data_IF_630944477408
#
_entry.id   IF_630944477408
#
_cell.length_a   1.000
_cell.length_b   1.000
_cell.length_c   1.000
_cell.angle_alpha   90.00
_cell.angle_beta   90.00
_cell.angle_gamma   90.00
#
_symmetry.space_group_name_H-M   'P 1'
#
loop_
_entity.id
_entity.type
_entity.pdbx_description
1 polymer ?
#
# COMPACT_ATOMS: atom_id res chain seq x y z
N UNK A 1 -9.47 15.43 -61.24
CA UNK A 1 -9.47 14.56 -60.31
C UNK A 1 -8.34 14.76 -59.15
N UNK A 2 -8.29 15.76 -58.84
CA UNK A 2 -7.46 16.38 -57.89
C UNK A 2 -8.13 16.52 -56.12
N UNK A 3 -9.26 16.86 -56.01
CA UNK A 3 -10.02 17.68 -54.49
C UNK A 3 -9.57 16.50 -54.44
N UNK A 4 -11.16 15.32 -54.22
CA UNK A 4 -10.88 14.03 -53.58
C UNK A 4 -9.40 13.57 -52.53
N UNK A 5 -8.61 13.63 -53.42
CA UNK A 5 -7.71 12.92 -53.19
C UNK A 5 -6.89 13.66 -51.95
N UNK A 6 -6.86 14.87 -52.38
CA UNK A 6 -6.65 15.96 -51.13
C UNK A 6 -7.94 15.73 -49.87
N UNK A 7 -8.77 15.50 -49.81
CA UNK A 7 -9.70 15.92 -48.76
C UNK A 7 -9.28 14.38 -47.87
N UNK A 8 -9.35 13.07 -48.45
CA UNK A 8 -9.12 11.67 -48.22
C UNK A 8 -7.25 11.61 -47.32
N UNK A 9 -6.42 12.60 -47.03
CA UNK A 9 -5.48 12.81 -46.88
C UNK A 9 -5.38 14.10 -45.86
N UNK A 10 -6.19 14.60 -45.96
CA UNK A 10 -6.47 15.75 -44.74
C UNK A 10 -7.69 14.38 -43.67
N UNK A 11 -8.76 14.13 -43.69
CA UNK A 11 -9.34 12.88 -43.19
C UNK A 11 -8.27 11.95 -42.29
N UNK A 12 -6.92 11.76 -43.08
CA UNK A 12 -5.82 10.56 -42.70
C UNK A 12 -5.26 11.68 -41.59
N UNK A 13 -4.85 12.78 -41.72
CA UNK A 13 -4.17 13.22 -40.45
C UNK A 13 -4.48 13.81 -38.97
N UNK A 14 -6.31 13.70 -39.13
CA UNK A 14 -6.61 14.03 -37.96
C UNK A 14 -7.36 12.95 -37.31
N UNK A 15 -7.06 11.58 -37.61
CA UNK A 15 -7.19 9.94 -36.97
C UNK A 15 -5.45 9.64 -36.08
N UNK A 16 -4.68 10.60 -36.81
CA UNK A 16 -3.43 10.45 -36.14
C UNK A 16 -3.28 10.83 -34.72
N UNK A 17 -4.14 12.08 -34.21
CA UNK A 17 -3.84 12.63 -32.57
C UNK A 17 -4.89 11.81 -31.34
N UNK A 18 -4.79 10.79 -31.55
CA UNK A 18 -4.73 10.11 -30.12
C UNK A 18 -3.87 8.80 -29.61
N UNK A 19 -3.26 9.25 -28.61
CA UNK A 19 -3.47 9.75 -27.27
C UNK A 19 -1.83 9.56 -26.63
N UNK A 20 -1.71 10.94 -26.16
CA UNK A 20 -0.67 10.96 -25.05
C UNK A 20 -0.91 10.32 -24.25
N UNK A 21 -0.80 9.48 -23.77
CA UNK A 21 -0.59 8.95 -22.43
C UNK A 21 0.04 8.95 -22.04
N UNK A 22 -0.54 10.17 -21.17
CA UNK A 22 0.11 10.79 -19.75
C UNK A 22 -0.21 9.09 -19.10
N UNK A 23 1.41 8.60 -19.26
CA UNK A 23 0.89 7.34 -18.31
C UNK A 23 1.17 7.73 -16.36
N UNK A 24 0.61 7.45 -15.44
CA UNK A 24 0.53 7.87 -14.30
C UNK A 24 1.90 7.66 -13.54
N UNK A 25 2.28 7.57 -12.28
CA UNK A 25 3.50 6.99 -11.89
C UNK A 25 3.31 5.50 -11.82
N UNK A 26 3.92 4.61 -11.77
CA UNK A 26 3.84 3.25 -11.56
C UNK A 26 3.78 3.21 -9.90
N UNK A 27 2.96 1.74 -9.58
CA UNK A 27 3.21 1.66 -8.41
C UNK A 27 4.46 1.46 -7.59
N UNK A 28 5.64 1.10 -7.81
CA UNK A 28 7.21 0.86 -7.55
C UNK A 28 7.74 2.36 -7.41
N UNK A 29 7.32 3.26 -8.44
CA UNK A 29 7.56 4.52 -7.94
C UNK A 29 6.73 5.47 -6.88
N UNK A 30 5.55 4.97 -6.69
CA UNK A 30 4.88 5.86 -5.64
C UNK A 30 4.97 5.27 -4.63
N UNK A 31 5.55 3.97 -3.92
CA UNK A 31 6.09 3.24 -2.98
C UNK A 31 7.48 3.67 -2.32
N UNK A 32 7.74 3.24 -3.61
CA UNK A 32 9.70 4.17 -2.92
C UNK A 32 9.56 5.06 -2.79
N UNK A 33 8.45 6.26 -3.38
CA UNK A 33 8.77 7.68 -2.94
C UNK A 33 8.11 7.72 -1.31
N UNK A 34 6.77 6.69 -1.18
CA UNK A 34 5.87 6.49 0.08
C UNK A 34 7.12 5.96 1.09
N UNK A 35 8.29 5.46 0.98
CA UNK A 35 9.71 4.93 1.37
C UNK A 35 10.55 5.93 2.02
N UNK A 36 10.58 6.72 1.36
CA UNK A 36 12.11 8.21 1.59
C UNK A 36 11.49 8.97 2.40
N UNK A 37 9.96 9.25 2.08
CA UNK A 37 9.28 10.22 3.05
C UNK A 37 9.14 9.48 4.27
N UNK A 38 9.08 8.23 4.44
CA UNK A 38 8.71 7.76 5.88
C UNK A 38 9.99 7.59 6.79
N UNK A 39 11.31 7.47 6.06
CA UNK A 39 12.94 7.16 6.32
C UNK A 39 13.22 8.68 6.60
N UNK A 40 12.28 9.78 5.70
CA UNK A 40 12.91 11.28 6.28
C UNK A 40 11.81 11.54 7.32
N UNK A 41 10.95 10.67 7.89
CA UNK A 41 10.21 10.97 9.00
C UNK A 41 9.17 12.00 8.83
N UNK A 42 8.94 12.15 7.58
CA UNK A 42 7.78 12.73 6.69
C UNK A 42 6.15 12.02 6.42
N UNK A 43 5.65 11.72 7.82
CA UNK A 43 4.72 10.54 8.12
C UNK A 43 3.22 10.87 7.40
N UNK A 44 3.08 12.26 7.51
CA UNK A 44 1.88 12.69 6.48
C UNK A 44 2.04 12.70 5.19
N UNK A 45 3.54 12.70 4.69
CA UNK A 45 3.33 12.76 2.68
C UNK A 45 3.84 11.27 3.37
N UNK A 46 4.43 10.84 3.52
CA UNK A 46 4.63 9.17 3.59
C UNK A 46 3.08 8.25 3.39
N UNK A 47 1.77 8.85 4.52
CA UNK A 47 0.91 8.22 4.47
C UNK A 47 0.13 8.66 3.07
N UNK A 48 -0.21 10.21 2.75
CA UNK A 48 -0.68 10.43 1.71
C UNK A 48 -0.21 9.59 -0.08
N UNK A 49 1.24 9.60 -0.17
CA UNK A 49 1.81 8.07 -0.94
C UNK A 49 1.70 6.82 -0.76
N UNK A 50 1.14 5.98 0.27
CA UNK A 50 0.47 4.73 0.20
C UNK A 50 -1.07 4.67 0.27
N UNK A 51 -1.86 5.86 0.73
CA UNK A 51 -2.89 6.07 -0.35
C UNK A 51 -3.49 6.41 -1.64
N UNK A 52 -2.00 7.62 -1.90
CA UNK A 52 -2.44 7.58 -4.15
C UNK A 52 -2.15 5.83 -4.36
N UNK A 53 -1.02 5.10 -3.80
CA UNK A 53 -0.99 3.72 -4.78
C UNK A 53 -2.39 3.21 -3.96
N UNK A 54 -2.51 3.00 -2.99
CA UNK A 54 -3.77 1.95 -2.90
C UNK A 54 -5.13 2.63 -3.91
N UNK A 55 -4.95 3.92 -4.02
CA UNK A 55 -6.46 4.50 -4.78
C UNK A 55 -6.07 4.10 -6.29
N UNK A 56 -4.88 4.76 -7.20
CA UNK A 56 -4.67 4.29 -8.58
C UNK A 56 -4.33 2.89 -8.75
N UNK A 57 -3.70 2.20 -7.77
CA UNK A 57 -3.39 0.57 -8.33
C UNK A 57 -3.38 -0.29 -7.37
N UNK A 58 -4.88 -0.26 -6.91
CA UNK A 58 -5.47 -1.53 -5.37
C UNK A 58 -5.29 -2.79 -6.68
N UNK A 59 -4.82 -3.44 -7.39
CA UNK A 59 -4.49 -4.63 -7.65
C UNK A 59 -3.03 -4.83 -7.48
N UNK A 60 -2.07 -4.14 -7.50
CA UNK A 60 -0.72 -4.18 -7.49
C UNK A 60 -0.03 -4.97 -5.85
N UNK A 61 0.47 -5.78 -6.41
CA UNK A 61 1.41 -6.59 -5.33
C UNK A 61 1.58 -5.62 -4.03
N UNK A 62 2.22 -4.46 -4.17
CA UNK A 62 2.30 -3.45 -3.01
C UNK A 62 1.21 -2.77 -2.90
N UNK A 63 -0.08 -3.42 -2.88
CA UNK A 63 -1.55 -2.11 -2.53
C UNK A 63 -1.30 -2.75 -0.67
N UNK A 64 -1.40 -4.26 -0.72
CA UNK A 64 -1.60 -4.70 0.60
C UNK A 64 -0.40 -3.96 1.34
N UNK A 65 0.83 -3.77 1.54
CA UNK A 65 1.42 -3.62 2.39
C UNK A 65 1.33 -2.21 2.35
N UNK A 66 1.11 -1.51 1.25
CA UNK A 66 0.71 0.45 1.36
C UNK A 66 -0.28 0.51 1.85
N UNK A 67 -1.49 -0.41 2.45
CA UNK A 67 -3.07 -0.30 3.02
C UNK A 67 -2.69 -0.52 4.39
N UNK A 68 -1.22 -1.74 4.81
CA UNK A 68 -0.87 -2.06 5.90
C UNK A 68 -0.38 -0.29 6.83
N UNK A 69 0.52 -0.10 5.90
CA UNK A 69 1.69 0.67 6.43
C UNK A 69 0.56 2.28 6.85
N UNK A 70 -0.19 2.58 5.79
CA UNK A 70 -1.15 3.42 6.24
C UNK A 70 -1.36 3.74 7.64
N UNK A 71 -1.89 2.02 8.62
CA UNK A 71 -2.39 1.80 9.82
C UNK A 71 -1.46 2.25 10.17
N UNK A 72 -0.04 1.72 10.39
CA UNK A 72 1.20 1.54 11.10
C UNK A 72 1.53 2.90 11.48
N UNK A 73 1.65 3.36 10.45
CA UNK A 73 2.50 5.14 10.75
C UNK A 73 1.46 5.93 11.40
N UNK A 74 0.45 5.84 10.87
CA UNK A 74 -1.00 6.47 11.41
C UNK A 74 -1.04 6.35 13.28
N UNK A 75 -0.78 4.84 13.30
CA UNK A 75 -1.01 4.73 14.69
C UNK A 75 0.63 4.96 15.45
N UNK A 76 1.89 4.41 15.48
CA UNK A 76 3.02 4.71 15.96
C UNK A 76 3.03 5.99 15.54
N UNK A 77 3.22 6.88 14.47
CA UNK A 77 4.23 8.10 13.96
C UNK A 77 3.11 9.39 14.31
N UNK A 78 2.14 9.40 14.05
CA UNK A 78 0.91 10.35 13.62
C UNK A 78 0.31 10.50 15.27
N UNK A 79 -0.17 8.98 15.57
CA UNK A 79 -0.89 9.08 16.98
C UNK A 79 -2.29 9.32 16.44
N UNK A 80 -2.73 9.14 15.26
CA UNK A 80 -4.43 8.85 14.99
C UNK A 80 -4.41 7.93 14.76
N UNK A 81 -5.40 7.28 15.76
CA UNK A 81 -5.45 5.89 15.80
C UNK A 81 -7.28 5.70 14.83
N UNK A 82 -8.04 6.59 15.06
CA UNK A 82 -8.91 6.57 14.24
C UNK A 82 -8.51 6.08 12.88
N UNK A 83 -7.46 6.68 12.25
CA UNK A 83 -7.18 6.31 10.86
C UNK A 83 -6.14 5.48 10.65
N UNK A 84 -5.64 4.79 11.80
CA UNK A 84 -5.13 3.77 12.01
C UNK A 84 -6.01 2.04 11.71
N UNK A 85 -6.83 2.31 13.35
CA UNK A 85 -8.15 1.23 12.83
C UNK A 85 -9.06 1.08 11.48
N UNK A 86 -9.69 2.32 10.67
CA UNK A 86 -10.12 2.24 9.35
C UNK A 86 -9.00 1.91 8.40
N UNK A 87 -7.67 1.86 8.61
CA UNK A 87 -6.74 1.67 7.98
C UNK A 87 -6.51 0.25 7.96
N UNK A 88 -6.05 -0.35 8.74
CA UNK A 88 -5.48 -1.67 9.40
C UNK A 88 -7.30 -2.77 8.77
N UNK A 89 -8.47 -2.63 8.93
CA UNK A 89 -9.90 -3.15 8.81
C UNK A 89 -10.03 -2.93 7.02
N UNK A 90 -9.28 -1.42 6.37
CA UNK A 90 -9.52 -2.04 4.83
C UNK A 90 -8.41 -2.67 4.26
N UNK A 91 -7.31 -3.14 4.91
CA UNK A 91 -6.08 -4.35 5.00
C UNK A 91 -7.05 -5.32 4.99
N UNK A 92 -7.71 -5.72 5.70
CA UNK A 92 -8.53 -7.06 6.25
C UNK A 92 -9.27 -7.52 5.07
N UNK A 93 -10.27 -6.15 4.92
CA UNK A 93 -11.08 -6.82 4.15
C UNK A 93 -10.56 -6.79 2.62
N UNK A 94 -9.51 -5.86 2.35
CA UNK A 94 -9.37 -5.95 0.96
C UNK A 94 -8.30 -6.84 0.31
N UNK A 95 -7.08 -7.35 1.52
CA UNK A 95 -6.50 -7.41 0.83
C UNK A 95 -5.68 -8.79 1.50
N UNK A 96 -6.88 -9.23 2.74
CA UNK A 96 -6.16 -10.62 3.42
C UNK A 96 -6.02 -11.55 3.00
N UNK A 97 -6.87 -12.22 1.81
CA UNK A 97 -6.88 -13.27 0.75
C UNK A 97 -5.00 -13.43 0.02
N UNK A 98 -4.69 -12.28 -0.17
CA UNK A 98 -3.50 -12.14 -1.21
C UNK A 98 -2.37 -11.76 -0.43
N UNK A 99 -2.11 -11.26 1.07
CA UNK A 99 -1.23 -11.49 1.77
C UNK A 99 -0.63 -12.40 2.61
N UNK A 100 0.25 -11.86 2.78
CA UNK A 100 1.17 -13.48 3.66
C UNK A 100 0.05 -12.89 5.43
N UNK A 101 0.43 -14.52 5.73
CA UNK A 101 -0.30 -14.43 7.00
C UNK A 101 -0.19 -13.96 8.18
N UNK A 102 1.72 -13.82 8.13
CA UNK A 102 2.24 -13.26 9.00
C UNK A 102 1.36 -11.60 9.20
N UNK A 103 1.66 -10.93 8.40
CA UNK A 103 0.66 -9.40 8.21
C UNK A 103 -0.77 -9.24 7.95
N UNK A 104 -1.38 -10.64 7.86
CA UNK A 104 -2.50 -10.66 7.84
C UNK A 104 -3.08 -10.59 10.16
N UNK A 105 -2.03 -12.06 10.30
CA UNK A 105 -1.91 -11.80 12.22
C UNK A 105 -1.60 -10.28 12.84
N UNK A 106 -0.42 -9.69 12.10
CA UNK A 106 -0.38 -8.31 12.58
C UNK A 106 -0.98 -7.35 12.68
N UNK A 107 -1.88 -7.45 11.19
CA UNK A 107 -3.21 -6.32 11.53
C UNK A 107 -4.34 -6.26 12.25
N UNK A 108 -4.56 -7.77 12.55
CA UNK A 108 -5.53 -7.82 13.71
C UNK A 108 -4.88 -8.05 15.16
N UNK A 109 -3.59 -7.85 15.06
CA UNK A 109 -2.89 -7.60 16.07
C UNK A 109 -3.01 -6.23 16.64
N UNK A 110 -2.13 -5.32 15.74
CA UNK A 110 -2.61 -4.16 16.22
C UNK A 110 -4.10 -3.66 15.77
N UNK A 111 -4.78 -3.72 15.73
CA UNK A 111 -6.38 -3.48 16.24
C UNK A 111 -6.66 -3.66 17.75
N UNK A 112 -6.23 -4.97 17.53
CA UNK A 112 -6.76 -5.20 18.84
C UNK A 112 -6.19 -4.98 20.52
N UNK A 113 -4.16 -4.34 19.79
CA UNK A 113 -3.84 -4.13 20.53
C UNK A 113 -3.86 -1.98 20.43
N UNK A 114 -4.79 -1.60 19.80
CA UNK A 114 -4.74 -0.41 19.26
C UNK A 114 -4.71 0.88 20.30
N UNK A 115 -3.35 1.75 20.52
CA UNK A 115 -4.09 2.71 21.27
C UNK A 115 -3.41 2.25 23.31
N UNK A 116 -3.26 0.88 23.12
CA UNK A 116 -3.48 0.60 24.38
C UNK A 116 -1.47 0.76 24.95
N UNK A 117 -1.24 0.83 26.58
CA UNK A 117 -0.63 1.07 26.97
C UNK A 117 0.19 -0.42 27.33
N UNK A 118 1.45 -0.49 26.46
CA UNK A 118 2.74 -1.91 26.84
C UNK A 118 2.57 -2.41 27.71
N UNK A 119 2.08 -1.45 28.75
CA UNK A 119 1.68 -2.72 30.52
C UNK A 119 0.65 -3.30 30.61
N UNK A 120 -0.57 -3.09 29.33
CA UNK A 120 -1.68 -3.75 29.19
C UNK A 120 -1.39 -4.60 28.45
N UNK A 121 -0.66 -5.16 27.48
CA UNK A 121 -0.99 -6.29 26.80
C UNK A 121 -0.43 -7.52 27.27
N UNK A 122 -1.54 -8.65 27.95
CA UNK A 122 -1.04 -9.71 28.44
C UNK A 122 -0.31 -10.52 27.33
N UNK A 123 1.23 -10.44 27.68
CA UNK A 123 2.17 -11.60 27.75
C UNK A 123 2.29 -11.97 26.02
N UNK A 124 3.71 -11.14 25.78
CA UNK A 124 4.18 -10.89 24.71
C UNK A 124 4.80 -12.08 24.00
N UNK A 125 4.52 -13.24 25.03
CA UNK A 125 4.88 -14.30 24.30
C UNK A 125 4.59 -15.40 22.72
N UNK A 126 3.67 -14.72 22.29
CA UNK A 126 3.27 -15.08 21.08
C UNK A 126 3.87 -15.11 19.75
N UNK A 127 4.73 -13.89 19.61
CA UNK A 127 5.18 -13.31 18.84
C UNK A 127 6.74 -14.41 18.31
N UNK A 128 7.56 -14.86 19.93
CA UNK A 128 8.80 -15.74 19.05
C UNK A 128 8.69 -17.05 19.10
N UNK A 129 7.47 -17.86 18.89
CA UNK A 129 7.25 -19.34 18.70
C UNK A 129 7.50 -19.50 17.43
N UNK A 130 8.38 -19.20 16.70
CA UNK A 130 8.54 -19.81 15.11
C UNK A 130 9.60 -20.00 14.58
N UNK A 131 11.18 -20.45 15.45
CA UNK A 131 12.10 -20.37 14.84
C UNK A 131 13.18 -21.08 16.22
N UNK A 132 12.68 -22.32 16.28
CA UNK A 132 13.36 -23.88 17.57
C UNK A 132 12.52 -24.98 16.80
N UNK A 133 13.01 -25.62 15.90
CA UNK A 133 13.24 -26.64 15.51
C UNK A 133 15.09 -26.99 15.10
N UNK A 134 15.25 -28.03 15.76
CA UNK A 134 16.53 -28.67 15.59
C UNK A 134 17.71 -27.81 15.87
N UNK A 135 18.89 -28.95 16.31
CA UNK A 135 18.85 -30.10 16.99
C UNK A 135 19.41 -30.46 18.08
N UNK A 136 19.24 -30.96 19.18
CA UNK A 136 20.42 -31.85 20.01
C UNK A 136 19.47 -33.06 20.37
N UNK A 137 19.72 -33.68 20.07
CA UNK A 137 19.38 -35.14 20.65
C UNK A 137 20.45 -36.17 20.34
N UNK A 138 21.09 -37.04 21.43
CA UNK A 138 22.18 -38.06 21.12
C UNK A 138 23.65 -37.94 19.96
#
# INVERSE_FOLDING_TARGET
MRKGVILLFIVSLIILNISACKKGPSPEEIFSEAKSLQEETKYAEAVTKYEELVTLHPRSELAPQSQFMIGFICANEIGNLEKASVAYKAFLENYSDVSDSGMVASAKWELDNLGKDINEIDDLSVVTEGEEEGQEEE
#
